data_IF_673392357650
#
_entry.id   IF_673392357650
#
_cell.length_a   1.000
_cell.length_b   1.000
_cell.length_c   1.000
_cell.angle_alpha   90.00
_cell.angle_beta   90.00
_cell.angle_gamma   90.00
#
_symmetry.space_group_name_H-M   'P 1'
#
loop_
_entity.id
_entity.type
_entity.pdbx_description
1 polymer ?
#
# COMPACT_ATOMS: atom_id res chain seq x y z
N UNK A 1 44.29 -1.56 12.12
CA UNK A 1 43.00 -1.23 12.86
C UNK A 1 42.52 -0.47 11.57
N UNK A 2 41.56 -0.84 11.00
CA UNK A 2 40.44 -0.51 9.86
C UNK A 2 39.15 0.49 10.47
N UNK A 3 39.48 1.73 9.80
CA UNK A 3 38.60 2.83 10.73
C UNK A 3 37.17 2.29 9.90
N UNK A 4 36.00 2.72 11.01
CA UNK A 4 34.96 2.20 10.51
C UNK A 4 34.28 3.35 9.70
N UNK A 5 33.88 3.26 8.47
CA UNK A 5 33.46 3.75 7.18
C UNK A 5 31.99 4.07 7.51
N UNK A 6 31.41 5.18 8.21
CA UNK A 6 30.32 5.75 8.75
C UNK A 6 29.35 5.64 7.02
N UNK A 7 28.40 4.93 6.85
CA UNK A 7 27.38 4.44 5.99
C UNK A 7 26.87 5.84 5.98
N UNK A 8 27.12 6.48 4.88
CA UNK A 8 26.84 7.77 4.03
C UNK A 8 25.21 7.57 4.43
N UNK A 9 25.06 9.35 4.82
CA UNK A 9 23.93 10.19 4.45
C UNK A 9 22.74 9.81 3.75
N UNK A 10 21.89 9.34 3.77
CA UNK A 10 20.30 9.75 2.83
C UNK A 10 19.92 10.50 2.47
N UNK A 11 21.17 11.51 1.68
CA UNK A 11 20.50 12.60 0.45
C UNK A 11 19.86 12.37 -0.52
N UNK A 12 19.20 13.57 -0.81
CA UNK A 12 17.75 13.26 -1.03
C UNK A 12 17.62 13.16 -2.38
N UNK A 13 16.27 12.47 -3.15
CA UNK A 13 15.73 12.55 -4.27
C UNK A 13 16.22 11.49 -5.17
N UNK A 14 15.72 10.25 -4.87
CA UNK A 14 14.99 9.59 -5.92
C UNK A 14 14.15 8.18 -5.23
N UNK A 15 13.02 7.61 -5.43
CA UNK A 15 12.89 6.26 -5.42
C UNK A 15 13.50 5.31 -6.04
N UNK A 16 13.88 4.54 -5.35
CA UNK A 16 14.73 2.81 -6.10
C UNK A 16 13.95 2.16 -6.43
N UNK A 17 13.45 2.62 -7.84
CA UNK A 17 12.49 1.95 -8.70
C UNK A 17 13.20 1.15 -9.78
N UNK A 18 14.16 0.15 -8.99
CA UNK A 18 15.15 -0.97 -9.48
C UNK A 18 13.83 -1.85 -9.89
N UNK A 19 12.64 -1.94 -9.90
CA UNK A 19 11.94 -3.41 -10.05
C UNK A 19 10.56 -2.43 -11.46
N UNK A 20 10.93 -2.37 -12.44
CA UNK A 20 10.24 -2.30 -13.94
C UNK A 20 9.07 -2.44 -13.48
N UNK A 21 8.18 -3.58 -12.91
CA UNK A 21 6.31 -3.87 -12.60
C UNK A 21 6.41 -2.49 -11.88
N UNK A 22 6.95 -1.95 -10.54
CA UNK A 22 6.55 -1.07 -9.54
C UNK A 22 6.77 0.03 -9.95
N UNK A 23 7.49 0.37 -11.36
CA UNK A 23 7.40 1.88 -12.26
C UNK A 23 6.38 2.00 -12.83
N UNK A 24 6.11 0.99 -13.65
CA UNK A 24 4.95 0.90 -14.55
C UNK A 24 3.90 1.24 -14.04
N UNK A 25 3.42 0.08 -12.89
CA UNK A 25 2.68 0.83 -11.76
C UNK A 25 2.64 1.91 -11.68
N UNK A 26 3.08 2.61 -10.72
CA UNK A 26 3.34 4.11 -10.10
C UNK A 26 2.91 4.99 -11.17
N UNK A 27 3.45 4.36 -12.41
CA UNK A 27 3.34 5.52 -13.50
C UNK A 27 1.87 5.59 -14.38
N UNK A 28 1.00 4.51 -14.59
CA UNK A 28 -0.10 4.38 -14.71
C UNK A 28 -1.30 5.32 -15.17
N UNK A 29 -1.25 6.19 -13.83
CA UNK A 29 -2.02 6.82 -13.49
C UNK A 29 -3.30 6.84 -13.15
N UNK A 30 -4.21 6.05 -13.74
CA UNK A 30 -5.34 5.23 -13.78
C UNK A 30 -6.03 4.22 -12.73
N UNK A 31 -5.26 3.33 -12.01
CA UNK A 31 -5.33 2.88 -10.58
C UNK A 31 -4.46 3.64 -9.33
N UNK A 32 -5.59 3.75 -9.14
CA UNK A 32 -5.04 4.32 -7.02
C UNK A 32 -4.14 3.26 -6.72
N UNK A 33 -2.90 3.79 -6.14
CA UNK A 33 -2.12 3.03 -5.67
C UNK A 33 -1.58 3.61 -3.79
N UNK A 34 -1.92 2.66 -2.95
CA UNK A 34 -2.05 2.55 -1.59
C UNK A 34 -0.76 2.17 -1.05
N UNK A 35 0.14 2.77 -0.22
CA UNK A 35 1.69 2.11 -0.39
C UNK A 35 1.81 2.06 1.27
N UNK A 36 1.60 1.66 2.08
CA UNK A 36 2.14 1.19 3.50
C UNK A 36 3.71 1.19 3.63
N UNK A 37 4.14 1.66 3.51
CA UNK A 37 5.86 1.47 3.91
C UNK A 37 6.24 1.42 4.87
N UNK A 38 7.23 0.91 5.82
CA UNK A 38 7.54 0.48 6.63
C UNK A 38 7.40 1.35 7.98
N UNK A 39 6.74 1.19 8.98
CA UNK A 39 6.65 2.16 10.03
C UNK A 39 8.11 2.77 10.47
N UNK A 40 8.61 4.39 10.70
CA UNK A 40 7.46 5.20 11.04
C UNK A 40 6.74 6.17 9.62
N UNK A 41 7.40 5.52 8.21
CA UNK A 41 7.04 6.14 7.29
C UNK A 41 5.58 6.35 7.02
N UNK A 42 4.58 7.73 6.88
CA UNK A 42 3.87 7.60 6.41
C UNK A 42 3.45 7.18 5.14
N UNK A 43 1.93 6.57 5.26
CA UNK A 43 1.09 5.86 3.84
C UNK A 43 1.82 7.19 2.80
N UNK A 44 2.13 6.49 1.49
CA UNK A 44 2.02 7.12 0.15
C UNK A 44 0.46 6.57 -0.18
N UNK A 45 -0.59 7.30 -0.94
CA UNK A 45 -1.35 6.97 -1.51
C UNK A 45 -1.62 8.49 -3.08
N UNK A 46 -1.43 7.31 -3.84
CA UNK A 46 -1.34 7.94 -5.18
C UNK A 46 -2.59 8.01 -6.08
N UNK A 47 -3.23 8.77 -6.55
CA UNK A 47 -4.49 8.85 -6.95
C UNK A 47 -4.47 9.70 -8.32
N UNK A 48 -5.62 9.43 -9.03
CA UNK A 48 -6.02 9.63 -9.94
C UNK A 48 -6.26 11.48 -9.61
N UNK A 49 -6.09 12.42 -10.60
CA UNK A 49 -6.41 13.53 -10.23
C UNK A 49 -7.29 14.11 -10.08
N UNK A 50 -8.22 14.94 -9.34
CA UNK A 50 -9.08 15.53 -9.14
C UNK A 50 -9.40 16.27 -7.93
N UNK A 51 -9.81 17.58 -8.21
CA UNK A 51 -10.09 18.63 -7.62
C UNK A 51 -10.51 18.58 -6.18
N UNK A 52 -10.98 17.84 -5.71
CA UNK A 52 -11.91 17.07 -4.74
C UNK A 52 -10.83 16.19 -3.89
N UNK A 53 -9.48 16.01 -4.28
CA UNK A 53 -9.03 14.62 -3.67
C UNK A 53 -8.59 15.22 -2.09
N UNK A 54 -8.02 16.78 -1.93
CA UNK A 54 -7.32 16.54 -0.77
C UNK A 54 -8.87 16.63 0.47
N UNK A 55 -10.01 17.34 -0.23
CA UNK A 55 -11.39 16.81 0.99
C UNK A 55 -11.50 15.93 1.10
N UNK A 56 -11.35 15.04 -0.24
CA UNK A 56 -11.57 13.31 0.03
C UNK A 56 -11.13 13.11 0.70
N UNK A 57 -9.61 12.54 0.96
CA UNK A 57 -8.88 12.22 1.29
C UNK A 57 -8.94 12.31 3.16
N UNK A 58 -9.23 13.76 3.13
CA UNK A 58 -9.32 14.41 4.71
C UNK A 58 -10.61 13.83 5.04
N UNK A 59 -11.69 13.99 4.63
CA UNK A 59 -13.09 13.54 5.30
C UNK A 59 -13.27 15.52 6.54
N UNK A 60 -13.75 14.36 7.61
CA UNK A 60 -13.77 15.24 8.67
C UNK A 60 -12.55 15.07 9.72
N UNK A 61 -11.73 14.69 9.31
CA UNK A 61 -10.57 14.43 10.10
C UNK A 61 -9.35 15.59 10.53
N UNK A 62 -9.26 15.51 11.79
CA UNK A 62 -7.71 16.70 12.17
C UNK A 62 -7.03 16.73 11.44
N UNK A 63 -5.77 15.52 11.12
CA UNK A 63 -4.69 15.51 10.26
C UNK A 63 -4.78 16.19 8.92
N UNK A 64 -4.54 16.54 8.75
CA UNK A 64 -4.36 17.58 6.95
C UNK A 64 -3.47 15.94 6.04
N UNK A 65 -3.74 15.92 5.00
CA UNK A 65 -2.81 15.13 3.85
C UNK A 65 -1.94 16.12 3.57
N UNK A 66 -1.19 15.89 3.44
CA UNK A 66 0.50 16.46 2.92
C UNK A 66 0.75 15.83 1.47
N UNK A 67 0.45 16.81 0.61
CA UNK A 67 1.38 16.75 -0.74
C UNK A 67 2.80 16.04 -0.81
N UNK A 68 3.18 15.19 -1.41
CA UNK A 68 4.93 14.87 -1.38
C UNK A 68 4.76 14.59 -3.05
N UNK A 69 5.68 15.77 -3.61
CA UNK A 69 6.06 15.92 -4.65
C UNK A 69 7.12 14.68 -5.40
N UNK A 70 7.88 14.62 -4.63
CA UNK A 70 9.05 13.40 -4.42
C UNK A 70 7.87 11.88 -5.36
N UNK A 71 7.41 12.00 -4.62
CA UNK A 71 6.38 10.45 -5.07
C UNK A 71 5.11 10.83 -5.71
N UNK A 72 4.71 12.50 -5.85
CA UNK A 72 3.20 12.52 -6.57
C UNK A 72 1.95 11.42 -6.18
N UNK A 73 2.16 11.64 -4.51
CA UNK A 73 1.18 10.97 -3.99
C UNK A 73 1.40 12.19 -2.81
N UNK A 74 -0.15 11.28 -1.95
CA UNK A 74 -0.30 11.87 -0.55
C UNK A 74 0.04 11.34 0.60
N UNK A 75 0.82 12.14 1.43
CA UNK A 75 1.24 11.50 2.94
C UNK A 75 -0.16 11.41 3.78
N UNK A 76 -0.47 10.49 3.73
CA UNK A 76 -1.43 10.35 5.38
C UNK A 76 -0.68 9.54 6.10
N UNK A 77 -1.97 9.37 8.01
CA UNK A 77 -1.26 8.44 8.78
C UNK A 77 -1.55 7.30 8.48
N UNK A 78 -0.52 6.32 9.22
CA UNK A 78 0.01 4.58 8.81
C UNK A 78 -1.53 4.31 9.76
N UNK A 79 -2.20 4.56 10.43
CA UNK A 79 -3.62 4.70 11.05
C UNK A 79 -4.62 4.62 10.09
N UNK A 80 -4.42 5.13 9.21
CA UNK A 80 -5.59 5.63 8.41
C UNK A 80 -5.54 4.28 7.08
N UNK A 81 -4.72 3.64 7.23
CA UNK A 81 -4.54 2.45 6.14
C UNK A 81 -6.31 1.39 5.00
N UNK A 82 -6.69 0.89 6.47
CA UNK A 82 -7.22 0.29 6.64
C UNK A 82 -8.47 1.11 5.67
N UNK A 83 -9.25 2.00 6.02
CA UNK A 83 -9.81 2.98 5.81
C UNK A 83 -10.04 3.78 4.56
N UNK A 84 -8.69 4.16 4.33
CA UNK A 84 -8.17 4.82 3.01
C UNK A 84 -8.35 3.94 2.28
N UNK A 85 -7.96 2.75 2.53
CA UNK A 85 -7.92 1.57 1.09
C UNK A 85 -9.32 0.96 0.75
N UNK A 86 -10.38 1.22 1.47
CA UNK A 86 -11.66 0.86 1.70
C UNK A 86 -12.12 2.26 1.17
N UNK A 87 -12.10 3.37 1.36
CA UNK A 87 -12.51 4.33 0.48
C UNK A 87 -12.17 4.51 -0.79
N UNK A 88 -10.52 3.87 -1.24
CA UNK A 88 -10.16 4.06 -2.48
C UNK A 88 -11.12 2.93 -3.70
N UNK A 89 -11.18 1.73 -2.87
CA UNK A 89 -11.84 0.85 -3.66
C UNK A 89 -13.46 1.13 -3.61
N UNK A 90 -14.01 2.10 -2.61
CA UNK A 90 -15.52 2.26 -2.83
C UNK A 90 -15.37 3.31 -4.29
N UNK A 91 -14.65 4.62 -4.45
CA UNK A 91 -14.51 4.96 -5.34
C UNK A 91 -14.07 5.28 -6.65
N UNK A 92 -13.22 4.14 -6.51
CA UNK A 92 -12.40 3.54 -7.71
C UNK A 92 -12.46 2.18 -8.30
N UNK A 93 -13.56 1.41 -7.50
CA UNK A 93 -13.65 -0.03 -7.64
C UNK A 93 -12.22 -1.12 -7.73
N UNK A 94 -10.81 -0.32 -7.78
CA UNK A 94 -9.48 -1.06 -7.91
C UNK A 94 -8.42 -0.41 -7.16
N UNK A 95 -7.79 -0.60 -6.32
CA UNK A 95 -6.63 -0.34 -6.17
C UNK A 95 -5.51 -1.21 -5.76
N UNK A 96 -4.23 -0.60 -6.56
CA UNK A 96 -2.60 -1.32 -6.15
C UNK A 96 -2.61 -1.19 -4.63
N UNK A 97 -2.38 -2.53 -3.81
CA UNK A 97 -1.97 -2.17 -2.47
C UNK A 97 -0.54 -2.59 -2.66
N UNK A 98 0.57 -2.27 -1.81
CA UNK A 98 1.81 -2.28 -1.13
C UNK A 98 2.03 -2.45 -0.09
N UNK A 99 2.56 -3.56 0.70
CA UNK A 99 2.82 -3.83 1.71
C UNK A 99 4.15 -4.06 2.30
N UNK A 100 4.65 -4.33 3.13
CA UNK A 100 5.88 -5.43 4.01
C UNK A 100 5.35 -6.63 3.15
N UNK A 101 6.68 -7.67 2.86
CA UNK A 101 6.29 -9.11 2.40
C UNK A 101 7.23 -9.81 3.06
N UNK A 102 6.51 -10.80 3.96
CA UNK A 102 7.61 -11.49 4.95
C UNK A 102 7.70 -13.28 3.99
N UNK A 103 8.38 -12.98 3.52
CA UNK A 103 8.68 -14.57 2.76
C UNK A 103 8.28 -15.88 3.55
N UNK A 104 8.88 -15.48 5.12
CA UNK A 104 8.68 -16.67 5.80
C UNK A 104 7.58 -16.66 6.64
N UNK A 105 6.45 -15.73 6.71
CA UNK A 105 5.55 -15.63 7.55
C UNK A 105 4.33 -16.58 6.67
N UNK A 106 3.49 -17.49 7.05
CA UNK A 106 3.22 -18.60 7.46
C UNK A 106 2.23 -18.21 6.85
N UNK A 107 0.65 -18.47 6.53
CA UNK A 107 -0.10 -17.82 6.20
C UNK A 107 -1.21 -18.59 7.98
N UNK A 108 -1.93 -17.66 8.69
CA UNK A 108 -2.37 -17.82 9.79
C UNK A 108 -3.60 -18.02 10.49
N UNK A 109 -4.84 -18.70 11.29
CA UNK A 109 -6.02 -17.98 11.54
C UNK A 109 -6.32 -16.68 11.45
N UNK A 110 -5.21 -16.44 12.30
CA UNK A 110 -5.38 -14.77 12.37
C UNK A 110 -5.38 -13.72 11.19
N UNK A 111 -4.93 -14.25 9.78
CA UNK A 111 -5.02 -13.67 8.54
C UNK A 111 -6.22 -14.62 7.81
N UNK A 112 -6.79 -15.63 8.33
CA UNK A 112 -8.13 -16.02 7.50
C UNK A 112 -9.12 -15.52 8.12
N UNK A 113 -9.22 -14.70 9.42
CA UNK A 113 -10.50 -14.25 10.27
C UNK A 113 -9.88 -12.99 10.49
N UNK A 114 -9.14 -11.86 9.67
CA UNK A 114 -8.82 -10.89 9.73
C UNK A 114 -9.98 -10.08 8.93
N UNK A 115 -10.29 -8.47 9.51
CA UNK A 115 -11.39 -7.94 9.42
C UNK A 115 -11.03 -6.80 8.28
N UNK A 116 -9.48 -6.58 9.01
CA UNK A 116 -9.19 -5.31 8.04
C UNK A 116 -8.32 -5.69 6.70
N UNK A 117 -7.14 -4.97 5.72
CA UNK A 117 -6.66 -5.44 5.01
C UNK A 117 -4.73 -5.37 5.16
N UNK A 118 -4.78 -5.36 6.42
CA UNK A 118 -3.16 -5.53 6.61
C UNK A 118 -3.00 -7.34 6.11
N UNK A 119 -1.78 -7.22 5.39
CA UNK A 119 -1.40 -8.37 5.21
C UNK A 119 -0.06 -8.38 4.57
N UNK A 120 0.54 -9.26 5.37
CA UNK A 120 2.11 -9.68 5.44
C UNK A 120 2.96 -10.99 4.95
N UNK A 121 1.67 -11.83 4.89
CA UNK A 121 1.95 -13.44 4.95
C UNK A 121 3.14 -13.47 3.62
N UNK A 122 3.43 -14.79 3.64
CA UNK A 122 3.67 -15.84 2.08
C UNK A 122 2.67 -15.58 1.03
N UNK A 123 1.09 -15.90 1.49
CA UNK A 123 0.23 -16.22 0.87
C UNK A 123 -0.31 -14.54 0.16
N UNK A 124 0.45 -13.64 0.40
CA UNK A 124 0.28 -12.33 -0.66
C UNK A 124 -1.40 -12.28 -0.55
N UNK A 125 -1.91 -12.57 0.31
CA UNK A 125 -3.44 -11.63 0.84
C UNK A 125 -4.49 -13.31 0.20
N UNK A 126 -3.74 -14.14 -0.77
CA UNK A 126 -4.56 -15.19 -1.14
C UNK A 126 -6.11 -15.84 -0.26
N UNK A 127 -5.19 -15.88 1.15
CA UNK A 127 -6.43 -16.41 2.38
C UNK A 127 -7.16 -15.37 2.73
N UNK A 128 -6.51 -14.40 3.08
CA UNK A 128 -7.16 -12.63 3.90
C UNK A 128 -8.54 -12.64 4.14
N UNK A 129 -9.45 -12.95 5.24
CA UNK A 129 -10.49 -13.25 5.40
C UNK A 129 -11.68 -13.80 4.77
N UNK A 130 -11.01 -14.94 4.31
CA UNK A 130 -11.44 -15.78 3.74
C UNK A 130 -12.88 -17.04 4.63
N UNK A 131 -11.95 -16.74 5.93
CA UNK A 131 -13.21 -17.28 6.94
C UNK A 131 -13.92 -16.55 7.86
N UNK A 132 -14.38 -15.25 7.47
CA UNK A 132 -15.51 -14.79 7.80
C UNK A 132 -16.59 -14.38 6.99
N UNK A 133 -17.60 -14.53 6.96
CA UNK A 133 -18.53 -13.68 5.51
C UNK A 133 -18.94 -12.51 5.56
N UNK A 134 -18.53 -11.80 6.36
CA UNK A 134 -18.55 -9.84 5.74
C UNK A 134 -17.00 -10.25 5.72
N UNK A 135 -16.08 -10.89 5.42
CA UNK A 135 -14.35 -10.33 5.96
C UNK A 135 -13.88 -10.28 4.19
N UNK A 136 -14.72 -11.15 3.11
CA UNK A 136 -14.64 -10.59 1.58
C UNK A 136 -15.28 -10.23 0.82
N UNK A 137 -14.88 -8.77 0.94
CA UNK A 137 -15.75 -7.43 0.61
C UNK A 137 -14.61 -7.32 -0.90
N UNK A 138 -13.46 -7.61 -1.55
CA UNK A 138 -12.73 -7.54 -2.13
C UNK A 138 -11.72 -8.75 -3.09
N UNK A 139 -11.88 -8.88 -4.15
CA UNK A 139 -10.65 -9.84 -4.63
C UNK A 139 -9.22 -9.47 -5.25
N UNK A 140 -8.26 -10.54 -5.04
CA UNK A 140 -6.80 -10.48 -4.70
C UNK A 140 -6.49 -10.69 -6.54
N UNK A 141 -6.77 -10.03 -7.64
CA UNK A 141 -6.81 -10.46 -9.10
C UNK A 141 -5.56 -10.61 -9.39
N UNK A 142 -4.26 -9.70 -9.17
CA UNK A 142 -2.99 -9.84 -9.37
C UNK A 142 -2.11 -9.65 -8.33
N UNK A 143 -0.62 -9.98 -8.19
CA UNK A 143 -0.10 -10.21 -7.72
C UNK A 143 1.78 -10.15 -7.52
N UNK A 144 2.56 -9.41 -7.33
CA UNK A 144 3.86 -9.61 -6.92
C UNK A 144 4.62 -9.33 -5.72
N UNK A 145 5.83 -9.54 -5.74
CA UNK A 145 7.17 -9.26 -4.62
C UNK A 145 8.23 -8.30 -5.42
N UNK A 146 8.85 -7.48 -4.80
CA UNK A 146 9.81 -6.65 -5.03
C UNK A 146 10.60 -6.32 -3.82
N UNK A 147 11.76 -5.86 -3.84
CA UNK A 147 12.37 -5.60 -3.32
C UNK A 147 12.79 -4.13 -2.90
N UNK A 148 12.21 -3.17 -1.83
CA UNK A 148 12.71 -1.45 -1.82
C UNK A 148 13.90 -1.31 -0.45
N UNK A 149 15.09 -0.95 -1.08
CA UNK A 149 16.66 -1.07 -0.36
C UNK A 149 16.33 -2.23 0.78
N UNK A 150 17.01 -2.89 1.67
CA UNK A 150 16.84 -4.22 2.57
C UNK A 150 15.12 -4.91 2.59
N UNK A 151 14.22 -4.23 2.51
CA UNK A 151 13.03 -4.84 2.23
C UNK A 151 12.01 -5.37 1.52
N UNK A 152 11.41 -6.36 1.25
CA UNK A 152 10.51 -6.82 0.64
C UNK A 152 9.47 -6.61 0.49
N UNK A 153 8.06 -6.10 -0.56
CA UNK A 153 7.28 -5.59 -0.15
C UNK A 153 6.19 -6.47 -1.22
N UNK A 154 5.03 -6.87 -0.90
CA UNK A 154 3.81 -7.44 -1.98
C UNK A 154 3.09 -6.87 -2.43
N UNK A 155 3.22 -6.31 -3.61
CA UNK A 155 1.99 -5.68 -4.18
C UNK A 155 1.26 -6.24 -4.69
N UNK A 156 -0.87 -6.14 -4.77
CA UNK A 156 -1.45 -6.56 -4.50
C UNK A 156 -2.54 -5.54 -5.82
N UNK A 157 -2.97 -6.53 -6.46
CA UNK A 157 -4.39 -5.51 -7.03
C UNK A 157 -6.20 -5.90 -6.67
N UNK A 158 -6.09 -5.10 -5.66
CA UNK A 158 -7.52 -5.01 -5.17
C UNK A 158 -8.51 -4.65 -6.07
N UNK A 159 -9.54 -5.41 -6.38
CA UNK A 159 -11.34 -5.41 -6.78
C UNK A 159 -12.27 -5.12 -5.80
N UNK A 160 -12.86 -4.31 -5.81
CA UNK A 160 -14.33 -4.13 -4.64
C UNK A 160 -15.11 -4.93 -5.48
N UNK A 161 -15.78 -6.20 -4.63
CA UNK A 161 -16.92 -6.92 -4.78
C UNK A 161 -18.24 -6.24 -5.06
N UNK A 162 -18.12 -4.82 -5.04
CA UNK A 162 -19.47 -3.95 -4.66
C UNK A 162 -19.73 -3.74 -6.16
N UNK A 163 -20.20 -4.34 -7.30
CA UNK A 163 -20.45 -4.70 -8.20
C UNK A 163 -21.12 -5.79 -9.15
N UNK A 164 -21.44 -6.67 -8.40
CA UNK A 164 -22.56 -7.30 -8.99
C UNK A 164 -23.65 -7.66 -8.35
#
# INVERSE_FOLDING_TARGET
MAALKRLSTCSGGNMDWRDPRLRELWKQKNIPVVFRRSSPDPLLLRLPYATDNFEWIRGDRRHKPKWNSQFSAWEVPVAWFDEITAKVLRRFGKAYVIQLYKKHQKCAPACWNAKGLHCECSCMGARHGTGHPQGRWHEVSDTFAFSWGPKQYACRLLSSLSGQ
#
